data_IF_980346107749
#
_entry.id   IF_980346107749
#
_cell.length_a   1.000
_cell.length_b   1.000
_cell.length_c   1.000
_cell.angle_alpha   90.00
_cell.angle_beta   90.00
_cell.angle_gamma   90.00
#
_symmetry.space_group_name_H-M   'P 1'
#
loop_
_entity.id
_entity.type
_entity.pdbx_description
1 polymer ?
#
# COMPACT_ATOMS: atom_id res chain seq x y z
N UNK A 1 49.65 31.85 2.38
CA UNK A 1 48.41 31.40 1.93
C UNK A 1 47.43 30.29 2.83
N UNK A 2 47.12 29.96 3.79
CA UNK A 2 46.36 28.92 4.36
C UNK A 2 46.09 29.37 5.57
N UNK A 3 45.49 30.38 5.87
CA UNK A 3 44.49 31.40 6.83
C UNK A 3 43.03 31.42 6.61
N UNK A 4 42.73 31.91 4.82
CA UNK A 4 41.04 31.82 4.55
C UNK A 4 40.58 30.87 4.60
N UNK A 5 40.91 29.74 4.46
CA UNK A 5 39.89 28.58 4.34
C UNK A 5 39.88 27.80 6.23
N UNK A 6 40.51 28.17 6.95
CA UNK A 6 40.13 28.15 8.28
C UNK A 6 38.73 28.70 8.88
N UNK A 7 39.21 29.95 8.65
CA UNK A 7 38.27 30.67 8.99
C UNK A 7 36.76 30.73 8.37
N UNK A 8 36.11 30.13 7.66
CA UNK A 8 35.30 29.99 6.91
C UNK A 8 34.74 28.29 7.14
N UNK A 9 35.50 27.53 7.59
CA UNK A 9 34.92 26.28 8.32
C UNK A 9 34.47 26.59 9.78
N UNK A 10 34.88 27.20 10.48
CA UNK A 10 34.99 28.18 12.23
C UNK A 10 33.87 28.41 11.84
N UNK A 11 33.21 29.24 10.93
CA UNK A 11 32.10 30.15 11.01
C UNK A 11 30.90 29.65 10.35
N UNK A 12 31.07 28.68 9.50
CA UNK A 12 29.66 27.61 9.23
C UNK A 12 29.30 26.54 10.60
N UNK A 13 30.78 25.65 11.32
CA UNK A 13 30.32 25.38 12.07
C UNK A 13 29.55 26.42 13.21
N UNK A 14 29.84 27.92 13.36
CA UNK A 14 29.19 28.00 14.53
C UNK A 14 27.64 28.46 13.63
N UNK A 15 27.22 29.18 12.73
CA UNK A 15 26.22 29.17 12.44
C UNK A 15 25.09 27.74 12.22
N UNK A 16 25.60 26.49 11.85
CA UNK A 16 25.04 25.49 12.02
C UNK A 16 24.78 24.93 13.61
N UNK A 17 25.45 25.23 14.32
CA UNK A 17 25.30 25.69 16.30
C UNK A 17 24.18 26.41 16.85
N UNK A 18 24.18 27.58 16.09
CA UNK A 18 23.46 28.60 16.37
C UNK A 18 21.96 28.54 15.67
N UNK A 19 22.01 27.60 14.45
CA UNK A 19 20.32 27.48 13.89
C UNK A 19 19.54 26.36 14.98
N UNK A 20 20.56 25.12 15.19
CA UNK A 20 19.98 24.44 15.97
C UNK A 20 19.67 25.07 17.19
N UNK A 21 20.46 25.81 18.11
CA UNK A 21 20.27 26.16 19.53
C UNK A 21 18.68 27.17 19.39
N UNK A 22 18.37 28.03 18.45
CA UNK A 22 17.00 28.56 18.14
C UNK A 22 15.98 27.76 17.55
N UNK A 23 16.39 26.33 17.39
CA UNK A 23 14.81 25.41 16.99
C UNK A 23 14.99 24.87 18.79
N UNK A 24 15.93 24.42 19.24
CA UNK A 24 15.45 24.00 20.86
C UNK A 24 14.98 25.17 21.28
N UNK A 25 14.82 26.52 21.17
CA UNK A 25 14.44 27.50 22.50
C UNK A 25 13.06 27.54 21.65
N UNK A 26 12.77 27.06 20.54
CA UNK A 26 11.04 27.16 20.28
C UNK A 26 10.51 25.83 20.71
N UNK A 27 11.17 24.83 20.82
CA UNK A 27 10.38 23.42 21.85
C UNK A 27 10.01 24.17 22.41
N UNK A 28 10.68 24.19 24.00
CA UNK A 28 10.45 25.27 24.99
C UNK A 28 9.42 26.07 25.43
N UNK A 29 9.10 26.61 24.09
CA UNK A 29 7.84 28.09 24.56
C UNK A 29 6.49 27.13 24.45
N UNK A 30 6.49 26.11 24.70
CA UNK A 30 5.22 25.57 24.58
C UNK A 30 4.87 24.60 25.85
N UNK A 31 5.49 24.60 26.78
CA UNK A 31 5.14 23.61 27.82
C UNK A 31 5.33 24.43 29.24
N UNK A 32 5.05 25.79 29.28
CA UNK A 32 4.29 26.59 30.31
C UNK A 32 3.17 27.12 30.64
N UNK A 33 1.72 26.59 30.68
CA UNK A 33 0.53 27.15 31.28
C UNK A 33 -0.23 26.56 31.99
N UNK A 34 0.03 25.92 32.82
CA UNK A 34 -0.77 26.16 34.64
C UNK A 34 -1.77 25.26 34.71
N UNK A 35 -1.42 24.26 35.09
CA UNK A 35 -2.67 23.60 36.36
C UNK A 35 -3.05 24.58 37.65
N UNK A 36 -3.90 24.88 37.44
CA UNK A 36 -4.69 25.55 38.77
C UNK A 36 -6.38 25.47 38.24
N UNK A 37 -7.14 24.22 39.22
CA UNK A 37 -8.38 24.97 39.74
C UNK A 37 -9.11 24.08 39.19
N UNK A 38 -10.06 23.20 39.81
CA UNK A 38 -11.30 22.74 39.95
C UNK A 38 -12.26 23.53 40.42
N UNK A 39 -13.38 23.42 39.75
CA UNK A 39 -14.89 23.52 40.50
C UNK A 39 -15.88 23.79 39.31
N UNK A 40 -17.19 23.24 39.53
CA UNK A 40 -18.27 22.88 38.74
C UNK A 40 -19.45 24.26 39.06
N UNK A 41 -19.88 25.13 37.69
CA UNK A 41 -21.34 25.63 37.77
C UNK A 41 -22.19 25.16 37.63
N UNK A 42 -23.29 25.02 38.32
CA UNK A 42 -24.92 24.49 37.93
C UNK A 42 -25.34 25.91 37.90
N UNK A 43 -26.41 26.12 36.43
CA UNK A 43 -27.64 26.54 37.41
C UNK A 43 -28.08 26.89 35.58
N UNK A 44 -29.58 26.99 35.12
CA UNK A 44 -30.73 26.88 35.80
C UNK A 44 -31.71 26.77 34.66
N UNK A 45 -32.59 25.23 35.26
CA UNK A 45 -34.08 25.31 34.63
C UNK A 45 -34.93 25.83 33.66
N UNK A 46 -35.47 25.11 32.74
CA UNK A 46 -37.01 25.33 32.42
C UNK A 46 -37.57 24.03 32.67
N UNK A 47 -39.03 24.11 32.96
CA UNK A 47 -39.70 22.94 33.76
C UNK A 47 -40.95 23.08 32.60
N UNK A 48 -41.62 22.25 32.81
CA UNK A 48 -43.13 21.50 32.49
C UNK A 48 -43.56 21.40 30.89
N UNK A 49 -44.58 20.58 30.98
CA UNK A 49 -45.32 19.80 31.65
C UNK A 49 -46.16 18.59 31.20
N UNK A 50 -46.57 17.93 31.85
CA UNK A 50 -47.14 15.98 31.74
C UNK A 50 -48.54 16.64 31.22
N UNK A 51 -48.62 15.39 30.15
CA UNK A 51 -50.27 15.50 29.76
C UNK A 51 -50.77 13.75 29.29
N UNK A 52 -51.18 12.81 30.39
CA UNK A 52 -51.88 11.77 30.25
C UNK A 52 -52.90 11.67 29.06
N UNK A 53 -53.23 10.98 28.50
CA UNK A 53 -54.75 10.90 27.96
C UNK A 53 -54.31 9.40 26.98
N UNK A 54 -54.57 7.92 27.20
CA UNK A 54 -55.97 7.57 27.43
C UNK A 54 -56.51 6.36 26.74
N UNK A 55 -56.61 5.09 26.81
CA UNK A 55 -57.59 4.28 25.67
C UNK A 55 -56.31 3.74 25.04
N UNK A 56 -56.18 1.58 25.73
CA UNK A 56 -57.48 0.81 26.24
C UNK A 56 -58.26 0.37 24.84
N UNK A 57 -57.28 -0.73 24.79
CA UNK A 57 -58.47 -2.64 24.68
C UNK A 57 -57.98 -3.98 23.77
N UNK A 58 -57.74 -4.77 24.50
CA UNK A 58 -58.36 -5.64 24.25
C UNK A 58 -57.28 -6.72 23.56
N UNK A 59 -56.96 -7.79 24.07
CA UNK A 59 -56.91 -8.97 24.08
C UNK A 59 -56.62 -9.83 23.08
N UNK A 60 -56.21 -11.19 23.37
CA UNK A 60 -56.75 -12.66 23.29
C UNK A 60 -55.52 -13.08 21.82
N UNK A 61 -54.97 -14.32 22.34
CA UNK A 61 -54.93 -15.60 20.76
C UNK A 61 -53.47 -16.14 20.75
N UNK A 62 -54.02 -17.42 21.99
CA UNK A 62 -52.74 -18.07 21.23
C UNK A 62 -53.25 -19.29 20.88
N UNK A 63 -52.25 -19.66 20.11
CA UNK A 63 -52.17 -21.37 19.41
C UNK A 63 -51.60 -21.60 17.90
N UNK A 64 -50.35 -22.17 18.43
CA UNK A 64 -50.13 -23.47 18.05
C UNK A 64 -50.27 -24.38 16.93
N UNK A 65 -49.67 -25.60 16.41
CA UNK A 65 -50.04 -26.25 15.41
C UNK A 65 -49.24 -25.78 14.42
N UNK A 66 -48.94 -27.01 13.56
CA UNK A 66 -48.24 -28.33 13.48
C UNK A 66 -47.44 -28.75 12.24
N UNK A 67 -46.37 -28.99 12.34
CA UNK A 67 -46.00 -30.56 11.57
C UNK A 67 -46.25 -30.64 10.11
N UNK A 68 -45.23 -30.63 9.30
CA UNK A 68 -45.26 -31.78 8.09
C UNK A 68 -43.15 -31.47 7.36
N UNK A 69 -42.22 -32.45 7.33
CA UNK A 69 -42.18 -33.63 7.25
C UNK A 69 -42.00 -33.84 5.57
N UNK A 70 -40.77 -34.63 5.68
CA UNK A 70 -40.36 -34.82 4.12
C UNK A 70 -40.12 -34.28 2.90
N UNK A 71 -38.28 -34.54 2.41
CA UNK A 71 -37.55 -35.69 2.04
C UNK A 71 -37.73 -35.37 0.40
N UNK A 72 -36.45 -36.43 0.10
CA UNK A 72 -35.73 -36.52 -1.01
C UNK A 72 -34.68 -35.97 -2.12
N UNK A 73 -33.30 -36.19 -1.67
CA UNK A 73 -32.52 -36.22 -2.81
C UNK A 73 -33.26 -37.10 -3.72
N UNK A 74 -32.16 -36.92 -4.53
CA UNK A 74 -32.18 -38.29 -5.42
C UNK A 74 -30.35 -37.61 -5.98
N UNK A 75 -29.36 -39.08 -6.09
CA UNK A 75 -28.14 -39.34 -6.55
C UNK A 75 -27.76 -39.57 -7.54
N UNK A 76 -26.86 -38.82 -8.18
CA UNK A 76 -25.98 -39.59 -9.69
C UNK A 76 -26.29 -39.39 -10.83
N UNK A 77 -24.82 -39.17 -11.65
CA UNK A 77 -24.82 -38.97 -12.55
C UNK A 77 -23.02 -38.96 -12.52
N UNK A 78 -22.29 -40.41 -12.46
CA UNK A 78 -20.97 -40.49 -13.12
C UNK A 78 -20.66 -40.02 -14.35
N UNK A 79 -19.63 -39.74 -14.76
CA UNK A 79 -19.26 -39.90 -16.18
C UNK A 79 -17.32 -39.85 -15.44
N UNK A 80 -16.74 -40.74 -15.66
CA UNK A 80 -15.36 -40.82 -15.51
C UNK A 80 -15.53 -41.25 -17.26
N UNK A 81 -14.59 -40.35 -18.19
CA UNK A 81 -13.63 -40.84 -19.18
C UNK A 81 -12.42 -40.56 -19.48
N UNK A 82 -11.49 -41.51 -19.69
CA UNK A 82 -10.31 -42.36 -19.89
C UNK A 82 -9.52 -41.64 -20.38
N UNK A 83 -8.30 -41.70 -19.52
CA UNK A 83 -6.89 -41.32 -19.66
C UNK A 83 -6.51 -42.69 -20.93
N UNK A 84 -6.42 -41.64 -22.31
CA UNK A 84 -5.50 -42.42 -23.35
C UNK A 84 -4.31 -41.77 -23.04
N UNK A 85 -3.30 -42.95 -22.66
CA UNK A 85 -1.99 -43.28 -23.56
C UNK A 85 -1.40 -42.70 -24.74
N UNK A 86 -0.89 -42.09 -25.21
CA UNK A 86 -0.34 -42.32 -26.89
C UNK A 86 1.18 -42.08 -26.98
N UNK A 87 1.73 -43.33 -26.70
CA UNK A 87 3.67 -43.38 -26.86
C UNK A 87 3.43 -42.84 -28.56
N UNK A 88 4.43 -42.27 -28.41
CA UNK A 88 5.59 -41.94 -29.55
C UNK A 88 6.75 -41.60 -29.45
N UNK A 89 7.65 -42.50 -29.49
CA UNK A 89 8.99 -42.11 -29.73
C UNK A 89 9.85 -40.91 -30.46
N UNK A 90 10.73 -40.22 -30.17
CA UNK A 90 11.94 -40.61 -30.87
C UNK A 90 13.14 -39.34 -30.51
N UNK A 91 14.00 -39.54 -30.17
CA UNK A 91 15.51 -39.58 -29.69
C UNK A 91 15.56 -37.87 -29.95
N UNK A 92 16.42 -37.58 -28.70
CA UNK A 92 17.78 -36.73 -28.64
C UNK A 92 17.97 -36.88 -28.13
N UNK A 93 19.91 -36.69 -28.51
CA UNK A 93 20.83 -37.40 -27.58
C UNK A 93 21.46 -36.68 -26.64
N UNK A 94 21.86 -37.98 -25.76
CA UNK A 94 23.02 -36.82 -24.52
C UNK A 94 24.20 -36.26 -24.93
N UNK A 95 24.81 -35.43 -24.35
CA UNK A 95 26.09 -35.08 -24.27
C UNK A 95 26.40 -33.97 -23.15
N UNK A 96 26.51 -34.61 -22.02
CA UNK A 96 26.94 -34.02 -20.96
C UNK A 96 28.78 -33.58 -21.50
N UNK A 97 29.15 -32.28 -21.72
CA UNK A 97 30.20 -31.56 -21.97
C UNK A 97 31.01 -31.24 -20.54
N UNK A 98 31.80 -31.97 -20.32
CA UNK A 98 33.19 -32.08 -19.53
C UNK A 98 34.11 -31.52 -19.61
N UNK A 99 34.64 -29.95 -19.22
CA UNK A 99 36.13 -29.30 -19.92
C UNK A 99 37.21 -29.94 -18.97
N UNK A 100 38.05 -31.03 -20.01
CA UNK A 100 38.86 -31.51 -19.38
C UNK A 100 39.97 -30.18 -19.34
N UNK A 101 40.44 -30.67 -18.16
CA UNK A 101 42.05 -30.04 -18.10
C UNK A 101 43.36 -30.70 -18.70
N UNK A 102 43.89 -29.86 -19.91
CA UNK A 102 45.10 -30.66 -19.80
C UNK A 102 45.86 -29.53 -19.60
N UNK A 103 46.90 -30.39 -18.25
CA UNK A 103 48.05 -29.38 -17.59
C UNK A 103 49.47 -30.13 -18.99
N UNK A 104 49.92 -29.32 -18.86
CA UNK A 104 51.25 -29.29 -19.62
C UNK A 104 52.42 -28.85 -18.61
N UNK A 105 52.95 -29.97 -18.81
CA UNK A 105 54.35 -29.81 -18.08
C UNK A 105 55.38 -29.05 -19.04
N UNK A 106 55.75 -27.97 -18.83
CA UNK A 106 56.95 -27.53 -19.14
C UNK A 106 57.90 -27.49 -17.97
N UNK A 107 58.87 -28.32 -18.15
CA UNK A 107 59.98 -27.83 -17.56
C UNK A 107 61.19 -27.07 -17.42
N UNK A 108 61.75 -26.50 -16.63
CA UNK A 108 62.15 -25.16 -16.95
C UNK A 108 63.10 -25.71 -16.19
N UNK A 109 64.72 -25.37 -16.69
CA UNK A 109 66.02 -25.57 -16.37
C UNK A 109 66.47 -24.79 -15.67
N UNK A 110 67.20 -25.29 -14.77
CA UNK A 110 67.61 -24.49 -13.45
C UNK A 110 69.20 -23.71 -13.76
N UNK A 111 68.86 -22.61 -14.28
CA UNK A 111 69.70 -21.24 -14.41
C UNK A 111 70.22 -21.09 -13.07
N UNK A 112 71.63 -21.24 -12.89
CA UNK A 112 71.77 -20.96 -10.58
C UNK A 112 72.31 -19.42 -11.05
N UNK A 113 71.13 -18.57 -10.43
CA UNK A 113 72.28 -17.20 -10.54
C UNK A 113 72.97 -17.08 -9.15
N UNK A 114 73.84 -16.05 -9.00
CA UNK A 114 75.21 -15.95 -7.89
C UNK A 114 74.39 -14.62 -7.03
N UNK A 115 74.44 -15.22 -5.68
CA UNK A 115 73.32 -14.58 -4.28
C UNK A 115 73.12 -13.25 -4.46
N UNK A 116 73.96 -12.36 -4.89
CA UNK A 116 73.85 -10.95 -5.04
C UNK A 116 72.79 -10.27 -6.05
N UNK A 117 72.40 -11.10 -6.91
CA UNK A 117 71.42 -10.74 -7.88
C UNK A 117 70.07 -11.10 -7.53
N UNK A 118 69.66 -11.82 -6.35
CA UNK A 118 68.33 -11.97 -5.57
C UNK A 118 67.92 -11.30 -4.28
N UNK A 119 68.82 -10.58 -3.82
CA UNK A 119 68.73 -9.18 -3.56
C UNK A 119 67.83 -7.98 -3.81
N UNK A 120 68.98 -7.63 -4.63
CA UNK A 120 68.42 -6.26 -5.83
C UNK A 120 66.74 -6.73 -6.06
N UNK A 121 66.54 -7.93 -6.78
CA UNK A 121 64.72 -8.46 -7.36
C UNK A 121 63.78 -8.56 -6.56
N UNK A 122 64.69 -9.42 -4.93
CA UNK A 122 63.20 -8.77 -4.33
C UNK A 122 63.24 -7.63 -4.05
N UNK A 123 64.42 -6.35 -3.69
CA UNK A 123 63.62 -5.16 -3.34
C UNK A 123 62.61 -4.30 -4.53
N UNK A 124 63.17 -4.92 -5.80
CA UNK A 124 62.60 -4.23 -6.57
C UNK A 124 60.90 -5.00 -6.60
N UNK A 125 60.47 -6.16 -6.36
CA UNK A 125 59.22 -6.90 -6.56
C UNK A 125 58.67 -6.13 -5.07
N UNK A 126 58.99 -6.12 -3.83
CA UNK A 126 58.45 -5.31 -2.66
C UNK A 126 57.92 -4.02 -3.09
N UNK A 127 58.89 -3.20 -3.23
CA UNK A 127 58.29 -1.80 -3.91
C UNK A 127 57.47 -1.82 -5.03
N UNK A 128 57.45 -2.78 -5.98
CA UNK A 128 56.20 -2.48 -7.18
C UNK A 128 54.88 -2.93 -6.36
N UNK A 129 54.53 -4.02 -5.36
CA UNK A 129 53.65 -4.67 -4.61
C UNK A 129 53.04 -3.51 -3.39
N UNK A 130 53.95 -2.99 -3.18
CA UNK A 130 53.48 -1.46 -2.11
C UNK A 130 52.89 -0.44 -2.64
N UNK A 131 53.24 -0.36 -3.71
CA UNK A 131 52.43 1.09 -4.95
C UNK A 131 51.18 0.54 -5.57
N UNK A 132 51.05 -1.27 -5.64
CA UNK A 132 49.85 -1.51 -6.57
C UNK A 132 48.90 -2.14 -5.16
N UNK A 133 49.23 -2.68 -4.23
CA UNK A 133 48.22 -2.61 -3.23
C UNK A 133 47.11 -1.27 -2.52
N UNK A 134 48.05 0.02 -2.74
CA UNK A 134 47.74 0.99 -2.90
C UNK A 134 46.37 1.71 -3.42
N UNK A 135 46.80 1.31 -4.91
CA UNK A 135 46.23 1.62 -6.20
C UNK A 135 45.20 0.60 -5.94
N UNK A 136 45.18 -0.38 -5.31
CA UNK A 136 43.89 -1.31 -4.99
C UNK A 136 43.10 -1.21 -4.38
N UNK A 137 43.29 -0.96 -2.92
CA UNK A 137 42.91 -0.16 -1.59
C UNK A 137 42.15 1.34 -1.66
N UNK A 138 42.30 1.99 -2.87
CA UNK A 138 41.94 3.46 -3.02
C UNK A 138 40.88 3.14 -4.31
N UNK A 139 40.25 1.72 -4.93
CA UNK A 139 39.46 1.58 -5.47
C UNK A 139 38.36 1.06 -4.97
N UNK A 140 38.42 0.22 -3.32
CA UNK A 140 37.11 -0.02 -3.01
C UNK A 140 36.84 1.05 -1.91
N UNK A 141 37.53 2.15 -1.52
CA UNK A 141 36.79 3.21 -1.15
C UNK A 141 36.30 4.23 -1.89
N UNK A 142 35.72 4.10 -3.01
CA UNK A 142 35.04 5.41 -3.49
C UNK A 142 33.58 5.02 -3.01
N UNK A 143 33.01 5.80 -2.51
CA UNK A 143 31.53 5.86 -2.25
C UNK A 143 30.78 5.68 -3.36
N UNK A 144 30.04 4.34 -3.39
CA UNK A 144 28.90 4.00 -4.21
C UNK A 144 28.66 5.21 -4.58
N UNK A 145 28.53 6.01 -5.50
CA UNK A 145 27.68 7.15 -5.53
C UNK A 145 26.50 6.07 -5.66
N UNK A 146 25.24 6.44 -5.25
CA UNK A 146 24.09 6.14 -5.47
C UNK A 146 23.82 6.87 -6.68
N UNK A 147 23.16 6.85 -7.46
CA UNK A 147 23.13 7.44 -8.71
C UNK A 147 22.09 8.43 -7.66
N UNK A 148 22.35 9.64 -7.72
CA UNK A 148 21.62 10.69 -7.63
C UNK A 148 20.62 10.87 -8.40
N UNK A 149 19.67 10.84 -7.70
CA UNK A 149 18.25 11.12 -7.93
C UNK A 149 18.36 12.55 -9.24
N UNK A 150 17.96 11.86 -10.45
CA UNK A 150 17.90 12.39 -11.84
C UNK A 150 16.91 13.30 -11.45
N UNK A 151 17.27 14.52 -10.16
CA UNK A 151 15.91 15.95 -10.63
C UNK A 151 15.45 15.81 -11.31
N UNK A 152 14.01 15.44 -11.68
CA UNK A 152 13.45 16.17 -12.77
C UNK A 152 13.42 17.16 -13.11
N UNK A 153 12.90 18.14 -13.57
CA UNK A 153 12.61 19.89 -13.91
C UNK A 153 12.16 20.09 -12.60
N UNK A 154 12.72 21.09 -11.55
CA UNK A 154 11.84 21.80 -10.27
C UNK A 154 10.76 21.62 -10.74
N UNK A 155 9.68 21.25 -9.56
CA UNK A 155 8.44 21.82 -9.83
C UNK A 155 7.91 23.11 -9.98
N UNK A 156 8.63 24.21 -9.86
CA UNK A 156 8.82 25.24 -10.00
C UNK A 156 8.74 25.92 -11.69
N UNK A 157 9.65 25.01 -11.91
CA UNK A 157 9.83 25.08 -13.63
C UNK A 157 8.68 24.57 -14.72
N UNK A 158 7.60 23.91 -14.07
CA UNK A 158 6.89 22.57 -14.88
C UNK A 158 5.94 23.79 -15.80
N UNK A 159 5.51 23.39 -16.94
CA UNK A 159 4.50 24.10 -17.56
C UNK A 159 3.57 23.69 -17.24
N UNK A 160 2.03 24.83 -17.32
CA UNK A 160 1.29 25.21 -15.91
C UNK A 160 0.38 23.50 -17.20
N UNK A 161 0.54 23.65 -18.34
CA UNK A 161 -0.48 22.97 -19.12
C UNK A 161 0.41 21.61 -19.96
N UNK A 162 -0.12 20.64 -20.07
CA UNK A 162 0.49 19.66 -20.69
C UNK A 162 1.34 19.72 -22.58
N UNK A 163 2.00 19.66 -22.60
CA UNK A 163 3.38 20.09 -23.53
C UNK A 163 2.99 18.91 -24.47
N UNK A 164 3.12 17.43 -24.02
CA UNK A 164 2.82 16.44 -25.14
C UNK A 164 0.87 15.88 -25.11
N UNK A 165 0.65 16.53 -26.55
CA UNK A 165 -1.13 15.87 -26.52
C UNK A 165 -1.38 15.50 -27.74
N UNK A 166 -0.44 15.35 -28.81
CA UNK A 166 -0.59 14.70 -29.83
C UNK A 166 -1.05 13.08 -30.08
N UNK A 167 -1.84 12.54 -30.90
CA UNK A 167 -2.72 11.28 -30.69
C UNK A 167 -1.69 10.07 -30.60
N UNK A 168 0.19 10.79 -30.94
CA UNK A 168 1.25 9.46 -30.85
C UNK A 168 1.51 9.58 -29.55
N UNK A 169 1.76 10.92 -28.78
CA UNK A 169 1.77 11.13 -27.19
C UNK A 169 0.86 10.19 -26.45
N UNK A 170 -0.59 10.89 -26.84
CA UNK A 170 -1.62 10.05 -26.17
C UNK A 170 -2.27 8.46 -26.34
N UNK A 171 -1.43 7.77 -27.26
CA UNK A 171 -1.44 6.10 -27.79
C UNK A 171 -0.38 5.81 -27.03
N UNK A 172 0.93 6.66 -26.86
CA UNK A 172 1.97 6.43 -26.15
C UNK A 172 1.61 6.44 -24.42
N UNK A 173 0.97 7.39 -24.00
CA UNK A 173 0.50 7.51 -23.26
C UNK A 173 -0.70 6.29 -22.50
N UNK A 174 -1.27 6.09 -23.20
CA UNK A 174 -2.37 4.68 -23.42
C UNK A 174 -1.50 3.31 -22.45
N UNK A 175 -0.20 3.26 -23.52
CA UNK A 175 0.69 2.07 -23.31
C UNK A 175 1.09 1.72 -21.91
N UNK A 176 1.81 3.06 -21.78
CA UNK A 176 2.19 3.09 -20.58
C UNK A 176 1.28 2.79 -19.15
N UNK A 177 0.25 4.12 -19.17
CA UNK A 177 -0.54 3.41 -18.16
C UNK A 177 -1.59 2.05 -18.34
N UNK A 178 -1.67 1.50 -19.22
CA UNK A 178 -2.39 0.22 -18.98
C UNK A 178 -1.33 -1.01 -18.16
N UNK A 179 0.52 -0.81 -18.20
CA UNK A 179 1.25 -1.35 -17.45
C UNK A 179 1.30 -1.40 -16.20
N UNK A 180 1.21 0.09 -15.74
CA UNK A 180 0.85 1.06 -14.22
C UNK A 180 -0.11 0.89 -13.48
N UNK A 181 -1.30 1.85 -14.22
CA UNK A 181 -2.14 2.58 -14.02
C UNK A 181 -3.48 2.00 -13.90
N UNK A 182 -3.68 0.98 -15.16
CA UNK A 182 -4.81 0.82 -15.42
C UNK A 182 -5.19 -0.91 -14.19
N UNK A 183 -4.62 -1.44 -13.81
CA UNK A 183 -4.73 -2.29 -12.22
C UNK A 183 -5.65 -1.68 -11.72
N UNK A 184 -5.43 -0.45 -11.32
CA UNK A 184 -5.91 0.38 -9.96
C UNK A 184 -7.59 1.03 -10.75
N UNK A 185 -6.95 1.73 -11.47
CA UNK A 185 -8.14 2.79 -12.18
C UNK A 185 -8.68 2.24 -13.15
N UNK A 186 -8.19 1.30 -13.86
CA UNK A 186 -9.24 0.47 -14.53
C UNK A 186 -8.65 0.71 -16.25
N UNK A 187 -9.06 0.11 -17.29
CA UNK A 187 -8.11 0.22 -18.64
C UNK A 187 -8.57 1.32 -19.51
N UNK A 188 -9.48 1.99 -18.97
CA UNK A 188 -10.31 3.20 -19.58
C UNK A 188 -10.76 4.60 -18.23
N UNK A 189 -9.78 3.97 -17.34
CA UNK A 189 -9.63 4.80 -16.24
C UNK A 189 -11.18 5.06 -15.53
N UNK A 190 -12.16 3.94 -15.44
CA UNK A 190 -13.35 3.62 -15.33
C UNK A 190 -13.58 3.22 -13.67
N UNK A 191 -12.36 3.63 -12.80
CA UNK A 191 -11.57 3.22 -11.35
C UNK A 191 -11.54 1.94 -10.95
N UNK A 192 -11.99 1.51 -10.13
CA UNK A 192 -11.65 0.23 -8.98
C UNK A 192 -11.30 0.29 -7.69
N UNK A 193 -9.79 -0.21 -7.33
CA UNK A 193 -9.19 0.11 -6.39
C UNK A 193 -8.63 1.66 -6.50
N UNK A 194 -8.62 2.01 -7.73
CA UNK A 194 -7.79 3.29 -7.59
C UNK A 194 -9.41 4.05 -7.99
N UNK A 195 -9.30 5.24 -7.78
CA UNK A 195 -10.27 6.67 -8.06
C UNK A 195 -10.59 6.43 -9.65
N UNK A 196 -11.79 6.89 -9.81
CA UNK A 196 -12.26 7.08 -10.99
C UNK A 196 -11.89 8.36 -11.76
N UNK A 197 -10.76 8.13 -13.30
CA UNK A 197 -9.99 9.58 -13.89
C UNK A 197 -11.15 9.40 -15.07
N UNK A 198 -11.78 8.73 -15.25
CA UNK A 198 -12.69 8.99 -16.91
C UNK A 198 -13.62 10.02 -16.64
N UNK A 199 -14.22 10.81 -15.25
CA UNK A 199 -15.04 11.85 -14.85
C UNK A 199 -14.54 13.10 -15.33
N UNK A 200 -13.29 13.20 -15.05
CA UNK A 200 -12.68 14.97 -15.23
C UNK A 200 -12.90 14.88 -13.87
N UNK A 201 -13.44 14.34 -12.62
CA UNK A 201 -13.40 15.23 -11.03
C UNK A 201 -12.26 14.42 -10.09
N UNK A 202 -11.26 15.33 -10.58
CA UNK A 202 -9.56 15.09 -9.49
C UNK A 202 -10.08 15.70 -8.70
N UNK A 203 -9.79 14.63 -7.43
CA UNK A 203 -9.39 15.81 -5.67
C UNK A 203 -7.76 15.84 -5.90
N UNK A 204 -7.05 16.01 -6.75
CA UNK A 204 -5.51 16.79 -6.07
C UNK A 204 -5.43 17.57 -7.40
N UNK A 205 -6.30 18.47 -7.83
CA UNK A 205 -5.97 19.06 -9.03
C UNK A 205 -6.17 18.37 -10.30
N UNK A 206 -6.47 19.20 -10.77
CA UNK A 206 -6.56 19.07 -12.66
C UNK A 206 -5.99 19.38 -13.55
N UNK A 207 -5.79 20.41 -13.35
CA UNK A 207 -4.61 21.10 -14.41
C UNK A 207 -3.38 20.12 -14.94
N UNK A 208 -2.61 20.03 -16.01
CA UNK A 208 -1.98 18.94 -16.53
C UNK A 208 -0.88 19.51 -15.52
N UNK A 209 -0.38 20.65 -15.36
CA UNK A 209 0.58 20.38 -14.30
C UNK A 209 0.22 19.71 -13.39
N UNK A 210 -1.17 19.97 -12.71
CA UNK A 210 -1.17 19.11 -11.00
C UNK A 210 -1.36 17.62 -11.05
N UNK A 211 -1.82 17.49 -12.34
CA UNK A 211 -2.10 15.88 -12.68
C UNK A 211 -0.51 15.23 -12.69
N UNK A 212 0.39 15.77 -13.22
CA UNK A 212 1.71 15.09 -13.71
C UNK A 212 2.50 15.59 -12.34
N UNK A 213 2.34 16.29 -11.22
CA UNK A 213 2.75 15.85 -9.59
C UNK A 213 2.05 15.32 -9.45
N UNK A 214 1.08 14.73 -9.16
CA UNK A 214 0.06 13.68 -8.56
C UNK A 214 0.95 12.43 -9.20
N UNK A 215 1.09 12.46 -10.63
CA UNK A 215 1.39 10.86 -11.13
C UNK A 215 2.46 10.70 -10.90
N UNK A 216 3.53 11.62 -10.62
CA UNK A 216 5.37 11.64 -10.49
C UNK A 216 5.43 11.14 -9.08
N UNK A 217 5.00 12.12 -8.07
CA UNK A 217 5.05 12.26 -6.68
C UNK A 217 4.24 10.82 -5.99
N UNK A 218 2.96 10.39 -6.38
CA UNK A 218 2.07 9.78 -5.81
C UNK A 218 0.91 10.53 -4.52
N UNK A 219 0.20 9.90 -4.48
CA UNK A 219 0.06 10.40 -3.18
C UNK A 219 0.27 9.80 -2.05
N UNK A 220 0.75 11.33 -0.99
CA UNK A 220 1.22 10.38 0.59
C UNK A 220 0.11 10.20 1.37
N UNK A 221 0.09 9.02 2.02
CA UNK A 221 -0.37 8.08 2.73
C UNK A 221 -1.97 7.50 2.18
N UNK A 222 -1.43 6.99 0.84
CA UNK A 222 -2.11 6.03 0.23
C UNK A 222 -1.36 5.01 -0.71
N UNK A 223 -2.59 4.42 -1.18
CA UNK A 223 -1.96 3.20 -2.22
C UNK A 223 -1.52 3.90 -3.50
N UNK A 224 -1.72 5.15 -3.93
CA UNK A 224 -1.31 5.56 -5.12
C UNK A 224 0.21 6.01 -5.40
N UNK A 225 1.19 5.25 -5.77
CA UNK A 225 2.14 5.44 -6.01
C UNK A 225 2.96 6.17 -6.96
N UNK A 226 3.72 6.83 -6.48
CA UNK A 226 4.50 7.38 -7.30
C UNK A 226 4.93 7.16 -8.45
N UNK A 227 5.29 7.58 -9.91
CA UNK A 227 5.74 6.94 -11.20
C UNK A 227 7.18 7.36 -10.78
N UNK A 228 7.60 6.53 -9.97
CA UNK A 228 9.13 6.57 -9.73
C UNK A 228 9.76 6.00 -10.96
N UNK A 229 11.10 6.66 -11.41
CA UNK A 229 11.83 6.04 -12.21
C UNK A 229 11.40 6.24 -13.54
N UNK A 230 10.32 6.85 -14.34
CA UNK A 230 9.66 7.56 -15.60
C UNK A 230 10.71 8.69 -15.83
N UNK A 231 11.05 9.00 -17.04
CA UNK A 231 11.45 10.02 -17.24
C UNK A 231 9.91 11.20 -17.51
N UNK A 232 10.54 12.66 -17.13
CA UNK A 232 9.22 13.53 -17.48
C UNK A 232 8.17 13.51 -18.52
N UNK A 233 8.89 13.14 -19.67
CA UNK A 233 8.05 13.11 -21.28
C UNK A 233 7.66 12.15 -21.16
N UNK A 234 7.47 11.01 -20.32
CA UNK A 234 7.02 9.62 -20.08
C UNK A 234 5.47 9.90 -19.24
N UNK A 235 5.64 10.83 -18.01
CA UNK A 235 4.35 11.03 -17.46
C UNK A 235 3.94 12.27 -18.07
N UNK A 236 4.49 12.74 -18.59
CA UNK A 236 3.42 13.97 -19.76
C UNK A 236 2.60 13.44 -20.46
N UNK A 237 3.14 11.91 -21.34
CA UNK A 237 2.52 11.23 -21.78
C UNK A 237 1.36 10.46 -21.65
N UNK A 238 1.49 9.81 -20.50
CA UNK A 238 0.47 9.75 -19.27
C UNK A 238 -0.80 10.02 -19.10
N UNK A 239 -0.30 11.40 -18.66
CA UNK A 239 -1.26 12.79 -18.39
C UNK A 239 -2.22 13.33 -19.73
N UNK A 240 -1.59 12.92 -20.72
CA UNK A 240 -2.24 13.39 -22.13
C UNK A 240 -3.40 12.30 -22.07
N UNK A 241 -2.94 11.17 -21.70
CA UNK A 241 -4.01 9.82 -21.79
C UNK A 241 -5.01 10.27 -20.64
N UNK A 242 -4.87 10.13 -19.53
CA UNK A 242 -5.63 10.76 -18.65
C UNK A 242 -6.27 11.80 -18.49
N UNK A 243 -6.11 12.99 -19.54
CA UNK A 243 -6.71 14.37 -20.15
C UNK A 243 -7.70 14.00 -21.34
N UNK A 244 -7.45 12.46 -21.85
CA UNK A 244 -8.56 12.03 -22.82
C UNK A 244 -9.78 11.36 -21.90
N UNK A 245 -8.87 10.62 -21.61
CA UNK A 245 -10.22 9.63 -20.69
C UNK A 245 -11.42 10.53 -20.07
N UNK A 246 -10.53 11.62 -19.18
CA UNK A 246 -12.15 12.90 -18.48
C UNK A 246 -12.79 13.28 -19.42
N UNK A 247 -12.72 13.49 -21.30
CA UNK A 247 -13.58 14.09 -21.88
C UNK A 247 -14.70 12.80 -22.33
N UNK A 248 -14.31 11.71 -22.42
CA UNK A 248 -15.61 10.44 -22.86
C UNK A 248 -15.88 9.29 -21.89
N UNK A 249 -15.51 9.54 -20.71
CA UNK A 249 -15.93 8.58 -19.23
C UNK A 249 -17.60 9.17 -18.88
N UNK A 250 -18.22 7.84 -18.71
CA UNK A 250 -19.13 7.93 -18.12
C UNK A 250 -18.98 7.36 -16.48
N UNK A 251 -19.82 7.39 -15.71
CA UNK A 251 -19.02 7.51 -14.25
C UNK A 251 -20.48 6.21 -14.02
N UNK A 252 -20.07 5.20 -13.43
CA UNK A 252 -20.84 4.00 -12.41
C UNK A 252 -21.92 4.59 -12.24
N UNK A 253 -23.60 3.92 -13.10
CA UNK A 253 -24.40 4.60 -12.56
C UNK A 253 -24.81 4.30 -10.97
N UNK A 254 -25.13 4.78 -10.17
CA UNK A 254 -25.90 4.63 -8.67
C UNK A 254 -27.40 4.61 -9.16
N UNK A 255 -27.22 3.07 -8.95
CA UNK A 255 -28.98 2.08 -9.07
C UNK A 255 -29.88 1.79 -7.59
N UNK A 256 -29.07 2.05 -6.72
CA UNK A 256 -30.40 1.99 -5.43
C UNK A 256 -29.84 2.89 -4.54
N UNK A 257 -31.32 3.57 -3.74
CA UNK A 257 -31.48 4.68 -2.68
C UNK A 257 -30.35 4.78 -1.37
N UNK A 258 -29.60 5.55 -1.59
CA UNK A 258 -28.70 5.94 -0.41
C UNK A 258 -29.23 6.07 0.94
N UNK A 259 -30.40 6.82 0.97
CA UNK A 259 -31.27 6.83 2.65
C UNK A 259 -31.28 5.32 2.95
N UNK A 260 -32.37 3.95 2.07
CA UNK A 260 -32.26 2.85 2.26
C UNK A 260 -30.62 2.07 2.74
N UNK A 261 -29.73 2.28 1.59
CA UNK A 261 -28.58 1.79 2.20
C UNK A 261 -27.96 2.38 3.64
N UNK A 262 -28.20 3.38 3.74
CA UNK A 262 -28.03 3.71 5.15
C UNK A 262 -28.49 2.71 6.46
N UNK A 263 -29.81 3.06 6.42
CA UNK A 263 -30.78 1.40 7.28
C UNK A 263 -29.59 -0.17 7.01
N UNK A 264 -29.58 -0.45 5.66
CA UNK A 264 -28.63 -1.50 5.47
C UNK A 264 -27.44 -1.41 6.26
N UNK A 265 -26.53 -0.57 6.63
CA UNK A 265 -24.95 -0.33 6.88
C UNK A 265 -25.11 -0.45 8.58
N UNK A 266 -25.87 0.11 8.72
CA UNK A 266 -26.67 0.20 10.29
C UNK A 266 -27.22 -1.05 10.77
N UNK A 267 -28.05 -1.70 10.06
CA UNK A 267 -28.61 -2.66 10.26
C UNK A 267 -27.39 -4.14 10.48
N UNK A 268 -26.57 -4.67 9.44
CA UNK A 268 -25.51 -5.16 9.17
C UNK A 268 -24.35 -4.58 9.98
N UNK A 269 -23.87 -4.07 11.24
CA UNK A 269 -23.12 -3.96 11.60
C UNK A 269 -21.96 -3.38 11.21
N UNK A 270 -22.03 -2.34 9.98
CA UNK A 270 -21.01 -2.01 9.05
C UNK A 270 -19.98 -0.88 9.93
N UNK A 271 -20.56 -0.26 10.72
CA UNK A 271 -20.14 0.64 11.78
C UNK A 271 -19.09 -0.15 13.21
N UNK A 272 -19.25 -1.46 13.23
CA UNK A 272 -18.92 -1.85 14.71
C UNK A 272 -17.32 -2.16 14.48
N UNK A 273 -17.15 -1.73 12.62
CA UNK A 273 -15.34 -2.08 12.36
C UNK A 273 -14.50 -0.76 11.98
N UNK A 274 -15.96 0.24 10.66
CA UNK A 274 -15.49 1.19 9.87
C UNK A 274 -16.21 2.20 10.78
N UNK A 275 -15.22 3.21 10.63
CA UNK A 275 -15.44 5.02 10.64
C UNK A 275 -15.92 5.73 9.59
N UNK A 276 -17.30 6.33 9.91
CA UNK A 276 -17.77 7.58 9.15
C UNK A 276 -17.57 8.82 9.68
N UNK A 277 -16.97 9.95 9.56
CA UNK A 277 -16.87 11.11 9.98
C UNK A 277 -16.66 10.97 11.31
N UNK A 278 -15.97 10.13 11.96
CA UNK A 278 -15.19 9.59 13.55
C UNK A 278 -15.87 8.60 14.58
N UNK A 279 -17.35 8.55 14.07
CA UNK A 279 -18.23 7.70 14.01
C UNK A 279 -17.85 5.99 13.72
N UNK A 280 -17.40 5.42 14.44
CA UNK A 280 -17.53 3.60 14.33
C UNK A 280 -16.65 3.18 15.11
N UNK A 281 -16.11 1.72 14.08
CA UNK A 281 -15.00 1.05 14.64
C UNK A 281 -13.90 1.59 14.32
N UNK A 282 -12.69 0.84 14.26
CA UNK A 282 -11.45 1.25 13.67
C UNK A 282 -10.37 0.49 13.55
N UNK A 283 -11.57 -1.12 13.31
CA UNK A 283 -10.52 -2.32 12.40
C UNK A 283 -10.76 -2.46 11.44
N UNK A 284 -11.86 -1.62 10.84
CA UNK A 284 -11.67 -1.51 9.12
C UNK A 284 -11.57 0.20 9.16
N UNK A 285 -11.28 0.22 7.54
CA UNK A 285 -10.50 1.32 6.70
C UNK A 285 -12.13 2.10 7.21
N UNK A 286 -11.34 3.69 7.76
CA UNK A 286 -12.24 5.44 7.51
C UNK A 286 -12.66 5.02 6.28
N UNK A 287 -14.74 5.17 6.30
CA UNK A 287 -15.36 5.26 5.02
C UNK A 287 -16.16 6.73 4.74
N UNK A 288 -15.48 7.85 5.07
CA UNK A 288 -15.80 8.85 5.59
C UNK A 288 -15.70 9.79 3.83
N UNK A 289 -14.65 9.26 3.34
CA UNK A 289 -15.19 9.86 1.56
C UNK A 289 -14.90 8.81 0.76
N UNK A 290 -15.45 7.40 1.22
CA UNK A 290 -15.12 6.38 -0.17
C UNK A 290 -15.84 6.31 -1.25
N UNK A 291 -16.69 7.12 -1.40
CA UNK A 291 -17.24 7.14 -2.52
C UNK A 291 -16.38 8.44 -3.60
N UNK A 292 -15.64 8.69 -3.17
CA UNK A 292 -14.72 9.88 -4.24
C UNK A 292 -13.18 8.98 -4.39
N UNK A 293 -12.82 8.16 -3.41
CA UNK A 293 -11.42 7.19 -3.24
C UNK A 293 -11.75 6.07 -4.09
N UNK A 294 -13.18 5.05 -4.36
CA UNK A 294 -13.14 3.75 -4.92
C UNK A 294 -14.47 4.12 -6.08
N UNK A 295 -14.33 3.37 -6.87
CA UNK A 295 -15.45 2.80 -8.32
C UNK A 295 -16.57 2.13 -7.06
N UNK A 296 -17.88 2.05 -7.68
CA UNK A 296 -18.66 1.50 -7.28
C UNK A 296 -18.78 0.29 -7.11
N UNK A 297 -18.31 -0.18 -8.69
CA UNK A 297 -18.30 -1.89 -8.54
C UNK A 297 -17.15 -2.13 -7.53
N UNK A 298 -16.02 -1.74 -7.30
CA UNK A 298 -15.48 -2.23 -6.39
C UNK A 298 -16.03 -2.09 -5.23
N UNK A 299 -16.58 -0.89 -4.46
CA UNK A 299 -17.27 -1.26 -3.29
C UNK A 299 -18.26 -2.50 -2.89
N UNK A 300 -18.63 -2.39 -4.75
CA UNK A 300 -19.52 -4.16 -4.74
C UNK A 300 -18.89 -5.38 -4.38
N UNK A 301 -17.62 -5.30 -4.80
CA UNK A 301 -16.74 -6.37 -5.24
C UNK A 301 -16.29 -6.34 -3.30
N UNK A 302 -15.87 -5.31 -2.65
CA UNK A 302 -14.64 -5.39 -1.57
C UNK A 302 -16.30 -6.24 -0.39
N UNK A 303 -17.44 -6.13 -0.71
CA UNK A 303 -18.80 -6.27 0.17
C UNK A 303 -18.40 -7.87 0.20
N UNK A 304 -19.04 -8.12 -1.26
CA UNK A 304 -19.13 -9.89 -1.21
C UNK A 304 -18.39 -10.60 -1.30
N UNK A 305 -16.91 -10.24 -2.11
CA UNK A 305 -15.85 -10.91 -1.33
C UNK A 305 -14.78 -10.13 -1.50
N UNK A 306 -14.48 -9.44 0.61
CA UNK A 306 -13.33 -9.07 1.14
C UNK A 306 -11.63 -9.90 1.41
N UNK A 307 -12.00 -11.03 0.59
CA UNK A 307 -10.68 -11.52 0.31
C UNK A 307 -9.81 -11.41 -0.99
N UNK A 308 -10.91 -10.53 -2.38
CA UNK A 308 -10.05 -10.21 -3.73
C UNK A 308 -9.35 -9.32 -3.11
N UNK A 309 -9.60 -8.65 -2.32
CA UNK A 309 -8.71 -6.98 -1.98
C UNK A 309 -8.39 -6.53 -0.41
N UNK A 310 -7.44 -7.16 -0.07
CA UNK A 310 -6.72 -6.94 1.85
C UNK A 310 -5.54 -5.98 1.69
N UNK A 311 -6.05 -4.24 1.70
CA UNK A 311 -5.54 -3.08 1.70
C UNK A 311 -4.16 -3.93 2.76
N UNK A 312 -3.01 -3.42 2.58
CA UNK A 312 -1.72 -3.77 3.30
C UNK A 312 -1.67 -3.57 4.37
N UNK A 313 -2.24 -2.76 4.86
CA UNK A 313 -2.42 -1.76 6.57
C UNK A 313 -3.95 -2.54 6.82
N UNK A 314 -4.53 -3.42 6.39
CA UNK A 314 -5.63 -4.06 7.03
C UNK A 314 -5.30 -5.64 6.79
N UNK A 315 -3.99 -6.11 6.28
CA UNK A 315 -3.73 -7.73 6.43
C UNK A 315 -3.80 -8.24 7.78
N UNK A 316 -4.25 -9.07 7.47
CA UNK A 316 -4.22 -10.16 9.12
C UNK A 316 -3.07 -11.38 9.07
N UNK A 317 -2.83 -11.28 10.57
CA UNK A 317 -1.55 -12.28 10.66
C UNK A 317 -2.47 -13.15 11.97
N UNK A 318 -1.97 -14.75 12.14
CA UNK A 318 -2.15 -15.41 12.52
C UNK A 318 -0.88 -15.88 13.56
N UNK A 319 -1.05 -15.86 14.89
CA UNK A 319 -0.02 -16.35 16.11
C UNK A 319 -0.33 -17.35 16.50
N UNK A 320 0.90 -18.44 16.64
CA UNK A 320 0.43 -19.10 17.32
C UNK A 320 1.61 -19.48 18.59
N UNK A 321 1.42 -19.14 19.56
CA UNK A 321 2.28 -19.09 21.05
C UNK A 321 2.66 -20.78 21.22
N UNK A 322 3.98 -21.19 21.60
CA UNK A 322 4.10 -22.17 22.15
C UNK A 322 3.42 -22.85 23.48
N UNK A 323 2.30 -22.44 23.65
CA UNK A 323 1.99 -22.80 24.81
C UNK A 323 0.24 -23.48 23.75
N UNK A 324 0.20 -23.22 22.84
CA UNK A 324 -0.77 -23.90 21.29
C UNK A 324 -2.08 -22.13 21.83
N UNK A 325 -2.03 -21.38 22.40
CA UNK A 325 -2.63 -20.05 22.25
C UNK A 325 -2.63 -19.83 20.58
N UNK A 326 -3.39 -19.55 20.14
CA UNK A 326 -3.89 -19.14 18.61
C UNK A 326 -4.25 -17.77 19.01
N UNK A 327 -3.88 -16.57 18.27
CA UNK A 327 -4.43 -15.14 18.10
C UNK A 327 -4.41 -14.78 16.90
N UNK A 328 -5.31 -14.12 16.68
CA UNK A 328 -5.32 -13.70 15.24
C UNK A 328 -5.63 -12.11 14.85
N UNK A 329 -5.03 -11.07 14.08
CA UNK A 329 -5.56 -9.40 14.45
C UNK A 329 -4.65 -9.06 13.38
N UNK A 330 -4.84 -7.88 12.90
CA UNK A 330 -4.46 -7.30 11.69
C UNK A 330 -2.88 -7.08 11.98
N UNK A 331 -1.64 -7.52 11.03
CA UNK A 331 -0.66 -7.12 11.04
C UNK A 331 -0.06 -5.46 11.27
N UNK A 332 0.75 -5.14 12.23
CA UNK A 332 0.57 -3.98 12.67
C UNK A 332 2.32 -3.18 12.00
N UNK A 333 3.20 -4.41 12.50
CA UNK A 333 5.05 -4.41 12.39
C UNK A 333 5.09 -5.88 12.95
N UNK A 334 6.44 -5.68 12.18
CA UNK A 334 6.93 -6.96 12.62
C UNK A 334 8.51 -7.19 12.25
N UNK A 335 9.44 -6.53 13.17
CA UNK A 335 10.92 -7.25 12.90
C UNK A 335 11.94 -8.24 13.16
N UNK A 336 12.47 -7.77 13.95
CA UNK A 336 13.43 -9.36 13.73
C UNK A 336 13.22 -10.61 14.91
N UNK A 337 12.86 -9.59 15.93
CA UNK A 337 12.79 -10.28 17.05
C UNK A 337 10.87 -10.62 17.31
N UNK A 338 10.05 -9.03 17.21
CA UNK A 338 9.16 -9.27 17.84
C UNK A 338 8.00 -9.24 16.22
N UNK A 339 6.50 -9.53 16.63
CA UNK A 339 4.91 -9.32 15.41
C UNK A 339 4.32 -8.94 16.75
N UNK A 340 4.35 -7.61 15.85
CA UNK A 340 2.93 -6.89 16.52
C UNK A 340 1.72 -6.73 15.54
N UNK A 341 0.70 -7.05 16.25
CA UNK A 341 -0.69 -7.26 16.06
C UNK A 341 -1.74 -6.12 16.59
N UNK A 342 -2.68 -5.58 16.26
CA UNK A 342 -4.09 -5.19 17.05
C UNK A 342 -5.42 -6.63 16.48
N UNK A 343 -5.38 -7.29 17.49
CA UNK A 343 -6.59 -8.36 17.88
C UNK A 343 -7.78 -7.98 17.23
N UNK A 344 -9.04 -8.88 17.22
CA UNK A 344 -10.27 -8.53 17.53
C UNK A 344 -10.88 -7.87 18.45
N UNK A 345 -10.36 -7.78 19.38
CA UNK A 345 -10.88 -7.12 20.24
C UNK A 345 -10.50 -4.94 20.59
N UNK A 346 -9.16 -5.13 19.96
CA UNK A 346 -8.71 -3.64 19.89
C UNK A 346 -7.65 -3.62 20.85
N UNK A 347 -7.22 -4.69 20.96
CA UNK A 347 -5.99 -4.48 21.77
C UNK A 347 -4.91 -4.56 21.00
N UNK A 348 -3.27 -3.73 21.67
CA UNK A 348 -2.48 -3.90 20.60
C UNK A 348 -1.67 -5.19 21.37
N UNK A 349 -1.63 -5.78 20.80
CA UNK A 349 -0.79 -7.25 21.20
C UNK A 349 0.67 -7.43 20.85
N UNK A 350 1.86 -7.49 21.05
CA UNK A 350 3.45 -7.65 20.97
C UNK A 350 3.80 -9.23 21.08
N UNK A 351 3.73 -9.79 20.47
CA UNK A 351 4.28 -11.48 20.76
C UNK A 351 6.22 -11.39 20.59
N UNK A 352 7.12 -11.82 21.60
CA UNK A 352 8.62 -12.30 20.85
C UNK A 352 8.47 -13.63 20.06
N UNK A 353 8.81 -14.15 19.05
CA UNK A 353 9.35 -14.77 18.03
C UNK A 353 9.86 -15.91 18.94
N UNK A 354 10.63 -15.95 19.33
CA UNK A 354 10.85 -16.80 20.50
C UNK A 354 9.63 -17.74 21.69
N UNK A 355 8.51 -17.16 21.55
CA UNK A 355 7.96 -17.45 22.32
C UNK A 355 6.71 -18.11 21.03
N UNK A 356 6.77 -18.37 19.85
CA UNK A 356 6.23 -18.29 18.90
C UNK A 356 6.07 -19.51 18.56
N UNK A 357 5.20 -20.81 18.12
CA UNK A 357 5.45 -21.85 17.40
C UNK A 357 5.03 -21.51 16.10
N UNK A 358 4.53 -20.29 15.77
CA UNK A 358 3.92 -20.32 13.92
C UNK A 358 3.66 -18.86 14.23
N UNK A 359 3.89 -18.48 13.07
CA UNK A 359 3.11 -17.10 12.52
C UNK A 359 2.40 -17.02 11.09
N UNK A 360 2.00 -17.06 10.68
CA UNK A 360 1.16 -17.28 9.53
C UNK A 360 -0.06 -16.10 9.25
N UNK A 361 0.54 -15.66 7.37
CA UNK A 361 -0.76 -14.68 6.76
C UNK A 361 -1.77 -15.71 5.88
N UNK A 362 -2.82 -15.44 6.78
CA UNK A 362 -4.22 -16.94 6.00
C UNK A 362 -4.39 -16.30 4.90
N UNK A 363 -4.38 -14.80 4.54
CA UNK A 363 -4.82 -14.05 3.32
C UNK A 363 -6.02 -13.98 3.07
N UNK A 364 -6.81 -13.88 4.55
CA UNK A 364 -8.16 -13.80 4.76
C UNK A 364 -8.66 -12.47 5.55
N UNK A 365 -9.65 -11.40 5.41
CA UNK A 365 -9.78 -10.39 5.50
C UNK A 365 -10.91 -10.71 6.74
N UNK A 366 -10.71 -9.45 7.84
CA UNK A 366 -11.62 -9.69 9.14
C UNK A 366 -12.68 -9.53 8.74
N UNK A 367 -12.73 -8.53 7.77
CA UNK A 367 -14.23 -8.36 6.97
C UNK A 367 -14.66 -9.03 6.56
N UNK A 368 -16.36 -9.72 6.86
CA UNK A 368 -17.21 -10.67 6.30
C UNK A 368 -17.76 -10.36 5.27
N UNK A 369 -17.75 -12.06 4.38
CA UNK A 369 -18.72 -11.40 3.50
C UNK A 369 -19.99 -11.36 3.50
N UNK A 370 -20.68 -10.40 2.82
CA UNK A 370 -22.45 -10.18 2.98
C UNK A 370 -23.05 -10.28 1.93
N UNK A 371 -22.25 -11.73 1.23
CA UNK A 371 -23.37 -12.56 -0.02
C UNK A 371 -24.73 -12.93 0.71
N UNK A 372 -25.27 -12.70 1.51
CA UNK A 372 -26.61 -13.11 1.91
C UNK A 372 -27.36 -11.81 1.82
N UNK A 373 -27.07 -10.97 1.58
CA UNK A 373 -27.55 -9.56 1.45
C UNK A 373 -28.41 -9.84 0.21
N UNK A 374 -29.49 -8.65 -0.25
CA UNK A 374 -30.82 -9.01 -1.22
C UNK A 374 -30.30 -7.94 -2.30
N UNK A 375 -30.35 -8.31 -3.49
CA UNK A 375 -29.46 -7.72 -4.70
C UNK A 375 -29.95 -6.23 -4.32
N UNK A 376 -30.99 -5.68 -3.94
CA UNK A 376 -31.99 -4.58 -3.64
C UNK A 376 -30.95 -3.87 -2.42
N UNK A 377 -30.65 -4.49 -1.43
CA UNK A 377 -30.14 -4.02 -0.52
C UNK A 377 -28.80 -3.78 -0.57
N UNK A 378 -28.01 -4.46 -1.25
CA UNK A 378 -26.47 -4.57 -1.84
C UNK A 378 -26.39 -3.38 -2.55
N UNK A 379 -27.34 -2.70 -3.47
CA UNK A 379 -27.36 -1.68 -4.65
C UNK A 379 -27.97 -0.62 -3.64
N UNK A 380 -28.33 -0.84 -2.80
CA UNK A 380 -28.23 0.68 -2.00
C UNK A 380 -27.71 0.99 -1.10
N UNK A 381 -26.94 0.14 -0.08
CA UNK A 381 -25.74 0.20 0.36
C UNK A 381 -24.45 0.76 -0.43
N UNK A 382 -24.13 0.29 -1.83
CA UNK A 382 -23.15 0.97 -2.53
C UNK A 382 -23.62 1.89 -3.03
N UNK A 383 -25.15 2.58 -3.26
CA UNK A 383 -25.30 3.88 -3.28
C UNK A 383 -25.01 5.30 -2.17
N UNK A 384 -25.57 4.39 -1.31
CA UNK A 384 -24.64 5.09 0.20
C UNK A 384 -23.69 5.10 0.18
N UNK A 385 -22.39 4.47 0.26
CA UNK A 385 -21.33 4.29 0.18
C UNK A 385 -20.38 4.88 -0.94
N UNK A 386 -20.96 5.05 -2.23
CA UNK A 386 -20.70 6.11 -3.24
C UNK A 386 -21.05 7.91 -2.72
N UNK A 387 -22.35 8.02 -2.06
CA UNK A 387 -22.75 9.56 -1.71
C UNK A 387 -21.45 9.79 -0.55
N UNK A 388 -20.91 9.01 0.59
CA UNK A 388 -19.91 9.19 1.14
C UNK A 388 -18.23 10.01 0.71
N UNK A 389 -18.57 11.09 0.33
CA UNK A 389 -17.70 12.41 -0.60
C UNK A 389 -17.32 13.73 0.59
N UNK A 390 -16.61 13.93 0.41
CA UNK A 390 -16.27 15.24 0.85
C UNK A 390 -16.81 16.14 0.53
N UNK A 391 -17.44 17.14 1.32
CA UNK A 391 -18.18 18.44 1.33
C UNK A 391 -17.57 19.17 0.61
N UNK A 392 -17.79 19.77 -0.54
CA UNK A 392 -17.22 21.13 -1.29
C UNK A 392 -16.91 22.47 -0.67
#
# INVERSE_FOLDING_TARGET
MVDTKFTNWSNFVREAWLIDKRKMEQVQLFETADERGCTPMFGAAHRRESARIGGSLLLGGMRSLAIDSEGASPCGADMAFTTRTRRRKESQRIMAFRPDKKSSSRSFASLRLSGECVVLLRICISKAFLIACCWMTCALCAPAQRPERQNGPDPANLPETNPYSSAADVETGRRLYAGRCGHCHGQNGEGGRGATLNTGRFRHGGSGRELFLVVRDGIPNTEMPGAFRLPDAEIWRMVAYVQQLSRHGASDPVTGDAAAGAIVYQKNGCGQCHSIDGKGGFLGPDLTDIGARRALRHLRESVLDPDADIPLEYRTVAVTTLTGKSTRGIHLNEDEYSVHLLDMSGNLRSFMKSELEDVKLPGRSLMPAYTSLSKTDLEDLVAYLGSLRPKR
#
